data_IF_952088806280
#
_entry.id   IF_952088806280
#
_cell.length_a   1.000
_cell.length_b   1.000
_cell.length_c   1.000
_cell.angle_alpha   90.00
_cell.angle_beta   90.00
_cell.angle_gamma   90.00
#
_symmetry.space_group_name_H-M   'P 1'
#
loop_
_entity.id
_entity.type
_entity.pdbx_description
1 polymer ?
#
# COMPACT_ATOMS: atom_id res chain seq x y z
N UNK A 1 -3.70 -44.75 -7.64
CA UNK A 1 -3.43 -44.26 -5.98
C UNK A 1 -2.09 -43.80 -6.31
N UNK A 2 -0.82 -44.69 -6.82
CA UNK A 2 0.40 -43.54 -6.90
C UNK A 2 0.26 -42.79 -7.44
N UNK A 3 -0.51 -42.58 -8.58
CA UNK A 3 -0.42 -41.47 -9.57
C UNK A 3 -1.16 -40.09 -9.16
N UNK A 4 -2.27 -40.36 -8.17
CA UNK A 4 -3.43 -39.77 -8.03
C UNK A 4 -2.75 -38.83 -6.87
N UNK A 5 -1.91 -39.82 -5.88
CA UNK A 5 -1.06 -38.59 -4.97
C UNK A 5 0.02 -37.93 -5.49
N UNK A 6 0.63 -38.24 -6.67
CA UNK A 6 1.68 -37.34 -7.36
C UNK A 6 0.49 -36.03 -7.70
N UNK A 7 -0.07 -36.43 -8.41
CA UNK A 7 -1.54 -35.03 -9.06
C UNK A 7 -1.56 -34.40 -7.86
N UNK A 8 -2.05 -34.84 -7.11
CA UNK A 8 -2.57 -33.81 -5.61
C UNK A 8 -1.27 -33.14 -5.17
N UNK A 9 -0.12 -33.96 -4.93
CA UNK A 9 1.28 -33.08 -4.35
C UNK A 9 1.31 -32.19 -5.45
N UNK A 10 1.74 -32.33 -6.98
CA UNK A 10 1.95 -31.28 -7.76
C UNK A 10 0.76 -29.85 -7.92
N UNK A 11 -0.19 -30.01 -7.73
CA UNK A 11 -1.03 -29.37 -7.37
C UNK A 11 -1.54 -28.52 -5.99
N UNK A 12 -0.93 -29.37 -4.56
CA UNK A 12 -0.62 -28.93 -3.90
C UNK A 12 0.17 -27.72 -3.63
N UNK A 13 1.63 -27.92 -4.34
CA UNK A 13 2.62 -27.26 -4.44
C UNK A 13 2.46 -26.06 -5.27
N UNK A 14 1.64 -26.27 -6.47
CA UNK A 14 1.47 -25.22 -7.24
C UNK A 14 0.63 -23.97 -6.34
N UNK A 15 -0.47 -24.27 -6.08
CA UNK A 15 -1.13 -23.49 -5.35
C UNK A 15 -0.39 -22.66 -4.25
N UNK A 16 0.62 -23.89 -3.50
CA UNK A 16 1.43 -22.78 -2.71
C UNK A 16 2.28 -21.60 -3.05
N UNK A 17 2.93 -21.90 -4.53
CA UNK A 17 3.67 -21.23 -5.34
C UNK A 17 2.75 -19.91 -5.46
N UNK A 18 1.87 -20.36 -6.51
CA UNK A 18 0.65 -19.25 -6.68
C UNK A 18 0.26 -18.43 -5.63
N UNK A 19 0.26 -19.17 -4.21
CA UNK A 19 -0.38 -17.98 -3.46
C UNK A 19 0.76 -17.34 -2.85
N UNK A 20 1.83 -17.43 -2.73
CA UNK A 20 3.21 -17.07 -2.45
C UNK A 20 3.70 -15.73 -3.47
N UNK A 21 2.98 -15.81 -4.52
CA UNK A 21 3.22 -14.86 -6.11
C UNK A 21 2.12 -14.13 -5.53
N UNK A 22 0.68 -14.21 -5.25
CA UNK A 22 -0.49 -13.52 -4.84
C UNK A 22 -0.09 -12.55 -3.78
N UNK A 23 0.67 -13.15 -2.86
CA UNK A 23 0.52 -12.14 -1.47
C UNK A 23 1.77 -11.16 -1.86
N UNK A 24 2.81 -11.68 -2.18
CA UNK A 24 4.18 -10.96 -2.66
C UNK A 24 3.67 -9.60 -4.25
N UNK A 25 2.41 -10.10 -4.78
CA UNK A 25 2.21 -8.94 -5.65
C UNK A 25 1.30 -7.71 -5.06
N UNK A 26 0.30 -8.76 -4.03
CA UNK A 26 -0.85 -7.49 -3.25
C UNK A 26 0.42 -6.62 -2.72
N UNK A 27 1.34 -7.25 -1.79
CA UNK A 27 2.04 -5.82 -1.23
C UNK A 27 2.83 -4.79 -2.14
N UNK A 28 3.22 -5.09 -2.95
CA UNK A 28 3.82 -4.56 -3.79
C UNK A 28 3.48 -3.40 -4.76
N UNK A 29 1.87 -3.85 -5.23
CA UNK A 29 1.35 -3.22 -5.93
C UNK A 29 0.55 -1.94 -4.99
N UNK A 30 -0.07 -2.32 -3.81
CA UNK A 30 -0.29 -1.69 -2.88
C UNK A 30 0.64 -0.23 -2.88
N UNK A 31 1.43 -0.46 -2.44
CA UNK A 31 2.62 0.41 -1.82
C UNK A 31 2.77 1.54 -3.20
N UNK A 32 2.87 1.09 -4.18
CA UNK A 32 2.94 1.49 -4.95
C UNK A 32 1.77 2.31 -5.61
N UNK A 33 0.79 2.23 -5.92
CA UNK A 33 -0.83 2.42 -6.43
C UNK A 33 -1.03 3.49 -5.11
N UNK A 34 -0.68 3.46 -4.55
CA UNK A 34 -0.69 4.22 -3.13
C UNK A 34 -0.16 5.70 -3.16
N UNK A 35 1.40 5.46 -3.46
CA UNK A 35 2.31 6.37 -3.44
C UNK A 35 1.64 7.61 -5.07
N UNK A 36 0.97 6.50 -6.10
CA UNK A 36 0.73 7.44 -7.26
C UNK A 36 -0.57 8.33 -6.69
N UNK A 37 -1.61 7.65 -6.05
CA UNK A 37 -2.43 8.59 -5.77
C UNK A 37 -2.39 9.76 -4.75
N UNK A 38 -1.08 9.54 -4.18
CA UNK A 38 -1.09 11.32 -3.43
C UNK A 38 -0.33 11.91 -4.55
N UNK A 39 0.61 11.33 -5.10
CA UNK A 39 1.37 12.75 -6.10
C UNK A 39 -0.21 13.16 -6.95
N UNK A 40 -1.07 12.15 -7.63
CA UNK A 40 -2.62 12.59 -8.01
C UNK A 40 -3.08 13.98 -7.55
N UNK A 41 -2.44 14.11 -5.97
CA UNK A 41 -3.26 14.60 -5.23
C UNK A 41 -2.26 16.22 -5.30
N UNK A 42 -1.15 16.67 -6.16
CA UNK A 42 -0.21 17.76 -6.06
C UNK A 42 0.77 17.80 -4.91
N UNK A 43 1.20 16.56 -5.01
CA UNK A 43 2.26 16.04 -3.66
C UNK A 43 3.43 16.16 -4.49
N UNK A 44 4.29 16.92 -4.36
CA UNK A 44 5.99 17.14 -5.18
C UNK A 44 6.77 15.90 -4.51
N UNK A 45 7.24 14.81 -4.91
CA UNK A 45 8.42 13.90 -5.10
C UNK A 45 9.57 14.60 -3.76
N UNK A 46 9.68 14.10 -2.87
CA UNK A 46 10.71 15.16 -1.90
C UNK A 46 10.21 16.28 -0.97
N UNK A 47 8.78 16.64 -1.07
CA UNK A 47 8.50 17.23 -0.27
C UNK A 47 7.72 16.77 1.02
N UNK A 48 7.20 17.81 2.05
CA UNK A 48 7.25 16.98 3.66
C UNK A 48 5.94 16.56 3.94
N UNK A 49 4.85 16.74 2.35
CA UNK A 49 3.74 15.79 2.48
C UNK A 49 4.27 14.40 1.82
N UNK A 50 5.17 14.41 0.67
CA UNK A 50 5.77 13.17 0.21
C UNK A 50 5.99 12.03 1.07
N UNK A 51 7.25 12.76 2.16
CA UNK A 51 7.45 12.24 3.63
C UNK A 51 6.47 11.90 4.12
N UNK A 52 5.42 12.28 5.04
CA UNK A 52 4.60 12.15 6.02
C UNK A 52 3.81 10.79 4.86
N UNK A 53 3.55 10.94 3.68
CA UNK A 53 2.74 9.76 2.78
C UNK A 53 3.54 8.49 3.21
N UNK A 54 4.84 8.53 2.97
CA UNK A 54 5.44 7.27 2.99
C UNK A 54 5.15 6.95 4.70
N UNK A 55 4.99 7.46 5.58
CA UNK A 55 5.09 7.06 7.18
C UNK A 55 3.20 6.79 7.36
N UNK A 56 2.46 7.19 6.10
CA UNK A 56 0.98 6.88 6.81
C UNK A 56 0.65 5.50 6.06
N UNK A 57 1.40 5.10 4.81
CA UNK A 57 0.86 3.97 4.31
C UNK A 57 1.13 2.76 5.24
N UNK A 58 2.25 3.60 6.18
CA UNK A 58 2.69 1.69 7.24
C UNK A 58 1.29 1.77 7.97
N UNK A 59 0.12 2.92 8.35
CA UNK A 59 -0.51 2.70 9.20
C UNK A 59 -1.62 2.45 7.98
N UNK A 60 -2.56 1.53 8.40
CA UNK A 60 -4.13 1.04 7.57
C UNK A 60 -4.96 1.60 7.62
N UNK A 61 -5.57 2.02 9.15
CA UNK A 61 -6.32 2.97 9.44
C UNK A 61 -6.05 4.81 8.91
N UNK A 62 -5.34 5.17 9.16
CA UNK A 62 -4.70 6.53 8.51
C UNK A 62 -5.02 6.38 6.80
N UNK A 63 -4.45 5.68 6.43
CA UNK A 63 -4.86 4.63 5.01
C UNK A 63 -5.90 5.08 4.31
N UNK A 64 -6.79 4.32 5.16
CA UNK A 64 -8.31 4.20 4.64
C UNK A 64 -8.55 5.65 4.97
N UNK A 65 -8.81 6.22 6.02
CA UNK A 65 -9.09 7.54 6.36
C UNK A 65 -8.53 8.66 5.31
N UNK A 66 -7.61 8.39 5.05
CA UNK A 66 -6.80 9.43 3.65
C UNK A 66 -7.47 9.02 2.79
N UNK A 67 -7.99 7.80 1.96
CA UNK A 67 -8.74 7.77 1.04
C UNK A 67 -9.90 7.52 1.04
N UNK A 68 -10.71 7.57 2.39
CA UNK A 68 -12.19 8.80 2.01
C UNK A 68 -11.95 9.37 1.89
N UNK A 69 -10.63 10.50 2.36
CA UNK A 69 -11.16 12.10 1.92
C UNK A 69 -11.35 12.44 0.80
N UNK A 70 -12.37 13.77 0.23
CA UNK A 70 -12.28 14.28 -1.24
C UNK A 70 -10.46 15.26 -1.38
N UNK A 71 -10.29 14.63 -2.36
CA UNK A 71 -9.05 14.70 -2.95
C UNK A 71 -8.57 16.49 -2.99
N UNK A 72 -9.56 17.40 -3.04
CA UNK A 72 -8.98 18.80 -2.66
C UNK A 72 -8.24 18.95 -1.52
N UNK A 73 -8.58 17.71 -0.33
CA UNK A 73 -8.52 18.24 0.75
C UNK A 73 -7.31 17.27 1.66
N UNK A 74 -6.82 16.78 0.72
CA UNK A 74 -5.84 15.68 1.03
C UNK A 74 -4.63 16.42 1.33
N UNK A 75 -4.13 17.44 0.68
CA UNK A 75 -3.08 18.37 0.47
C UNK A 75 -2.93 18.99 1.85
N UNK A 76 -3.68 19.04 2.05
CA UNK A 76 -3.80 20.31 3.78
C UNK A 76 -3.93 19.39 4.76
N UNK A 77 -4.36 18.30 4.51
CA UNK A 77 -4.30 17.19 5.50
C UNK A 77 -2.88 16.77 5.61
N UNK A 78 -2.17 16.13 4.90
CA UNK A 78 -0.57 16.04 5.07
C UNK A 78 0.12 16.71 5.48
N UNK A 79 -0.03 17.75 5.00
CA UNK A 79 -0.09 19.19 5.64
C UNK A 79 0.23 19.29 7.05
N UNK A 80 -0.72 19.46 7.64
CA UNK A 80 -1.16 19.29 9.00
C UNK A 80 -0.78 17.81 9.73
N UNK A 81 -0.59 16.82 9.50
CA UNK A 81 0.11 15.61 9.71
C UNK A 81 1.27 15.38 9.79
N UNK A 82 2.42 16.30 9.30
CA UNK A 82 3.45 16.31 9.29
C UNK A 82 4.10 17.76 10.21
N UNK A 83 3.29 19.32 10.39
CA UNK A 83 3.66 19.58 11.34
C UNK A 83 2.98 19.26 12.60
N UNK A 84 1.53 18.74 12.97
CA UNK A 84 1.37 17.21 14.10
C UNK A 84 2.73 16.55 14.99
N UNK A 85 3.76 16.25 13.70
CA UNK A 85 4.67 15.10 13.95
C UNK A 85 5.95 15.74 13.90
N UNK A 86 6.04 17.07 13.14
CA UNK A 86 7.74 17.27 13.27
C UNK A 86 7.33 19.42 13.32
N UNK A 87 6.33 19.55 13.78
CA UNK A 87 6.38 21.31 13.72
C UNK A 87 6.40 21.38 15.61
N UNK A 88 7.38 22.32 15.69
CA UNK A 88 7.83 22.71 17.25
C UNK A 88 6.57 23.33 17.41
#
# INVERSE_FOLDING_TARGET
MREEITAIAYIAKRSQTLFEVYMRNEETTSVRADINKVIACGTTEGSDEHFITTQLFINREQTEMFLHMGAGTRKGWLHRKFDIKYGN
#
